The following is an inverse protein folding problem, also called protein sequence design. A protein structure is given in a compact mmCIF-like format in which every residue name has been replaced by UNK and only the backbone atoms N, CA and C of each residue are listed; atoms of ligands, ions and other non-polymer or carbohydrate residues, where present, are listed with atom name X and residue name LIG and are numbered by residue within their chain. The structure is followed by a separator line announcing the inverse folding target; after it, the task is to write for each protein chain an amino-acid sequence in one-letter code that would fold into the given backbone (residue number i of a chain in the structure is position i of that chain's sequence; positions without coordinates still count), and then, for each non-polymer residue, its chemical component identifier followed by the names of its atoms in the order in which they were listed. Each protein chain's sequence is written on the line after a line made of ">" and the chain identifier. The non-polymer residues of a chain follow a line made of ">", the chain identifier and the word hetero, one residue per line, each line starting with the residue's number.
data_IF_603359240923
#
_entry.id   IF_603359240923
#
_cell.length_a   1.000
_cell.length_b   1.000
_cell.length_c   1.000
_cell.angle_alpha   90.00
_cell.angle_beta   90.00
_cell.angle_gamma   90.00
#
_symmetry.space_group_name_H-M   'P 1'
#
loop_
_entity.id
_entity.type
_entity.pdbx_description
1 polymer ?
#
# COMPACT_ATOMS: atom_id res chain seq x y z
N UNK A 1 22.69 47.52 -67.58
CA UNK A 1 21.61 47.34 -68.50
C UNK A 1 21.79 46.21 -69.24
N UNK A 2 20.68 45.28 -69.87
CA UNK A 2 19.02 45.31 -69.51
C UNK A 2 18.19 44.24 -69.15
N UNK A 3 17.28 44.57 -68.93
CA UNK A 3 16.09 43.18 -68.45
C UNK A 3 15.48 42.63 -69.80
N UNK A 4 14.85 41.87 -69.29
CA UNK A 4 13.34 41.25 -69.03
C UNK A 4 12.83 40.97 -67.89
N UNK A 5 11.88 41.74 -67.07
CA UNK A 5 10.63 41.08 -67.31
C UNK A 5 9.65 39.95 -67.25
N UNK A 6 9.24 39.37 -66.20
CA UNK A 6 7.46 39.42 -66.45
C UNK A 6 7.87 38.59 -64.88
N UNK A 7 7.43 39.52 -63.50
CA UNK A 7 6.69 39.27 -62.63
C UNK A 7 5.14 40.37 -62.41
N UNK A 8 4.25 39.56 -62.59
CA UNK A 8 2.90 40.39 -62.89
C UNK A 8 2.01 39.82 -60.98
N UNK A 9 2.02 40.99 -60.70
CA UNK A 9 1.20 40.27 -58.93
C UNK A 9 -0.33 40.78 -59.08
N UNK A 10 -1.18 40.44 -59.12
CA UNK A 10 -2.26 40.67 -58.34
C UNK A 10 -3.68 40.09 -57.84
N UNK A 11 -4.09 39.72 -57.09
CA UNK A 11 -5.48 39.70 -56.18
C UNK A 11 -6.73 38.75 -57.02
N UNK A 12 -6.98 37.65 -56.48
CA UNK A 12 -8.44 37.91 -55.73
C UNK A 12 -8.81 37.09 -54.43
N UNK A 13 -9.39 37.46 -53.64
CA UNK A 13 -9.86 36.24 -52.91
C UNK A 13 -11.10 35.71 -53.06
N UNK A 14 -10.82 34.31 -52.28
CA UNK A 14 -12.50 33.43 -52.20
C UNK A 14 -12.27 32.78 -51.08
N UNK A 15 -13.25 33.17 -49.46
CA UNK A 15 -13.37 32.47 -48.64
C UNK A 15 -13.96 31.05 -49.46
N UNK A 16 -13.71 29.52 -49.01
CA UNK A 16 -14.39 28.78 -49.09
C UNK A 16 -14.33 27.83 -47.78
N UNK A 17 -15.07 27.85 -47.05
CA UNK A 17 -16.62 26.87 -46.30
C UNK A 17 -15.49 25.98 -45.79
N UNK A 18 -15.08 25.87 -44.41
CA UNK A 18 -15.35 24.81 -43.74
C UNK A 18 -16.50 23.65 -43.95
N UNK A 19 -16.61 22.75 -45.04
CA UNK A 19 -17.54 21.87 -45.32
C UNK A 19 -17.40 20.78 -43.83
N UNK A 20 -18.35 21.29 -42.80
CA UNK A 20 -18.57 19.63 -42.21
C UNK A 20 -18.76 18.31 -42.95
N UNK A 21 -17.40 17.50 -42.47
CA UNK A 21 -17.30 16.05 -42.60
C UNK A 21 -18.74 15.56 -41.33
N UNK A 22 -20.10 15.15 -41.09
CA UNK A 22 -20.57 14.88 -40.90
C UNK A 22 -20.16 13.41 -40.17
N UNK A 23 -19.95 12.82 -38.75
CA UNK A 23 -19.96 11.75 -38.19
C UNK A 23 -21.01 10.88 -38.85
N UNK A 24 -20.58 9.76 -39.95
CA UNK A 24 -21.46 9.03 -40.63
C UNK A 24 -21.36 7.82 -39.57
N UNK A 25 -23.01 7.99 -38.58
CA UNK A 25 -22.96 6.89 -37.53
C UNK A 25 -23.37 5.34 -38.50
N UNK A 26 -22.28 4.86 -38.91
CA UNK A 26 -22.66 3.22 -39.31
C UNK A 26 -23.63 2.33 -38.34
N UNK A 27 -24.91 2.02 -38.66
CA UNK A 27 -25.90 0.90 -37.90
C UNK A 27 -25.03 -0.24 -37.33
N UNK A 28 -25.26 -0.61 -36.36
CA UNK A 28 -24.33 -1.74 -35.29
C UNK A 28 -24.73 -3.29 -35.81
N UNK A 29 -25.99 -3.56 -36.44
CA UNK A 29 -26.76 -4.50 -37.02
C UNK A 29 -25.99 -5.16 -37.91
N UNK A 30 -25.37 -4.29 -38.74
CA UNK A 30 -24.21 -4.54 -40.08
C UNK A 30 -23.21 -5.67 -40.22
N UNK A 31 -23.12 -5.06 -38.59
CA UNK A 31 -20.79 -4.95 -38.50
C UNK A 31 -20.80 -6.75 -38.33
N UNK A 32 -21.66 -7.64 -37.35
CA UNK A 32 -21.78 -8.88 -36.62
C UNK A 32 -21.49 -10.19 -37.67
N UNK A 33 -21.66 -9.21 -39.44
CA UNK A 33 -21.41 -10.07 -40.10
C UNK A 33 -20.11 -10.91 -40.52
N UNK A 34 -19.21 -10.20 -39.90
CA UNK A 34 -17.61 -10.33 -40.57
C UNK A 34 -17.49 -11.66 -39.59
N UNK A 35 -17.12 -12.46 -39.58
CA UNK A 35 -16.39 -13.60 -39.38
C UNK A 35 -14.94 -13.26 -38.37
N UNK A 36 -14.83 -13.36 -36.89
CA UNK A 36 -14.16 -12.80 -36.20
C UNK A 36 -14.17 -11.62 -35.64
N UNK A 37 -14.92 -11.05 -36.02
CA UNK A 37 -15.51 -9.56 -34.84
C UNK A 37 -16.69 -9.59 -33.80
N UNK A 38 -17.82 -10.88 -33.63
CA UNK A 38 -18.44 -11.33 -32.71
C UNK A 38 -17.04 -11.80 -31.71
N UNK A 39 -16.63 -12.68 -31.82
CA UNK A 39 -15.10 -13.17 -31.00
C UNK A 39 -14.36 -12.21 -30.40
N UNK A 40 -14.01 -11.15 -31.36
CA UNK A 40 -13.23 -9.96 -30.55
C UNK A 40 -13.78 -8.85 -29.27
N UNK A 41 -15.53 -8.47 -29.83
CA UNK A 41 -16.21 -8.38 -28.98
C UNK A 41 -16.50 -8.66 -27.85
N UNK A 42 -16.94 -10.33 -27.72
CA UNK A 42 -16.78 -11.31 -26.45
C UNK A 42 -15.32 -11.17 -25.52
N UNK A 43 -14.44 -11.33 -26.46
CA UNK A 43 -13.07 -10.86 -25.75
C UNK A 43 -12.52 -9.42 -25.02
N UNK A 44 -13.78 -8.16 -25.62
CA UNK A 44 -14.05 -6.73 -25.20
C UNK A 44 -14.83 -6.88 -23.61
N UNK A 45 -15.55 -7.55 -23.56
CA UNK A 45 -16.50 -7.95 -22.95
C UNK A 45 -15.79 -8.49 -21.61
N UNK A 46 -15.12 -9.74 -22.02
CA UNK A 46 -14.09 -10.57 -20.46
C UNK A 46 -13.21 -9.76 -20.20
N UNK A 47 -12.43 -8.95 -20.96
CA UNK A 47 -11.79 -6.95 -20.60
C UNK A 47 -12.51 -6.66 -19.70
N UNK A 48 -13.41 -6.56 -19.61
CA UNK A 48 -14.04 -5.16 -18.97
C UNK A 48 -14.41 -6.64 -17.42
N UNK A 49 -14.80 -7.32 -17.86
CA UNK A 49 -15.24 -8.65 -16.92
C UNK A 49 -14.12 -8.80 -16.24
N UNK A 50 -12.85 -8.75 -16.54
CA UNK A 50 -12.00 -9.10 -15.95
C UNK A 50 -11.29 -7.75 -14.37
N UNK A 51 -11.92 -6.82 -14.52
CA UNK A 51 -12.00 -5.79 -13.86
C UNK A 51 -10.52 -5.15 -13.35
N UNK A 52 -9.36 -5.24 -14.60
CA UNK A 52 -7.93 -4.97 -14.61
C UNK A 52 -7.82 -3.20 -14.14
N UNK A 53 -6.50 -2.98 -14.21
CA UNK A 53 -6.43 -1.91 -13.91
C UNK A 53 -6.86 -0.52 -15.35
N UNK A 54 -7.20 0.10 -15.03
CA UNK A 54 -8.08 0.81 -15.58
C UNK A 54 -7.22 1.67 -16.76
N UNK A 55 -6.04 1.52 -17.11
CA UNK A 55 -5.37 2.02 -18.02
C UNK A 55 -5.33 0.81 -19.01
N UNK A 56 -4.62 -0.52 -18.31
CA UNK A 56 -4.48 -1.71 -19.00
C UNK A 56 -5.62 -1.82 -19.88
N UNK A 57 -7.14 -2.09 -19.15
CA UNK A 57 -8.02 -2.49 -19.74
C UNK A 57 -8.18 -1.48 -20.75
N UNK A 58 -8.08 -0.30 -20.65
CA UNK A 58 -8.52 1.27 -22.02
C UNK A 58 -7.70 0.74 -23.19
N UNK A 59 -6.34 0.56 -22.91
CA UNK A 59 -5.53 0.24 -23.82
C UNK A 59 -5.48 -1.14 -24.62
N UNK A 60 -5.97 -2.16 -24.03
CA UNK A 60 -6.25 -3.99 -24.35
C UNK A 60 -7.68 -3.61 -25.22
N UNK A 61 -8.90 -2.71 -24.86
CA UNK A 61 -9.94 -2.58 -25.74
C UNK A 61 -9.78 -1.74 -26.60
N UNK A 62 -9.04 -0.20 -26.89
CA UNK A 62 -8.73 0.21 -27.97
C UNK A 62 -7.88 -0.93 -29.27
N UNK A 63 -6.83 -1.60 -28.67
CA UNK A 63 -6.13 -2.71 -29.73
C UNK A 63 -6.73 -3.32 -30.31
N UNK A 64 -8.29 -4.08 -29.29
CA UNK A 64 -9.07 -5.17 -29.66
C UNK A 64 -10.57 -4.72 -30.69
N UNK A 65 -10.81 -3.08 -30.58
CA UNK A 65 -11.28 -1.83 -31.30
C UNK A 65 -10.54 -2.06 -32.82
N UNK A 66 -9.46 -1.45 -32.73
CA UNK A 66 -8.53 -1.65 -33.90
C UNK A 66 -8.47 -2.39 -34.96
N UNK A 67 -7.89 -3.90 -34.24
CA UNK A 67 -8.25 -5.12 -34.72
C UNK A 67 -9.92 -5.44 -35.08
N UNK A 68 -10.78 -5.02 -34.77
CA UNK A 68 -12.01 -5.39 -34.97
C UNK A 68 -12.54 -4.02 -36.49
N UNK A 69 -12.39 -3.00 -36.48
CA UNK A 69 -11.78 -2.16 -37.67
C UNK A 69 -11.15 -2.63 -38.46
N UNK A 70 -9.93 -3.20 -38.28
CA UNK A 70 -9.00 -4.31 -39.44
C UNK A 70 -9.98 -5.50 -40.19
N UNK A 71 -10.92 -5.83 -39.58
CA UNK A 71 -11.28 -7.00 -39.71
C UNK A 71 -12.61 -6.91 -40.31
N UNK A 72 -12.98 -5.48 -40.34
CA UNK A 72 -14.45 -5.31 -41.04
C UNK A 72 -14.22 -4.43 -42.55
N UNK A 73 -12.76 -3.54 -42.23
CA UNK A 73 -12.32 -2.70 -43.09
C UNK A 73 -11.62 -3.87 -44.71
N UNK A 74 -11.04 -5.19 -44.01
CA UNK A 74 -10.52 -5.42 -45.07
C UNK A 74 -11.21 -6.70 -44.96
N UNK A 75 -12.01 -7.26 -45.23
CA UNK A 75 -12.80 -8.47 -44.89
C UNK A 75 -12.58 -9.64 -46.10
N UNK A 76 -11.76 -9.52 -47.72
CA UNK A 76 -11.39 -10.42 -48.81
C UNK A 76 -10.08 -10.30 -48.71
N UNK A 77 -9.02 -9.00 -47.86
CA UNK A 77 -7.68 -9.65 -47.83
C UNK A 77 -7.23 -10.68 -46.53
N UNK A 78 -7.94 -10.33 -45.76
CA UNK A 78 -7.70 -11.48 -44.42
C UNK A 78 -8.56 -12.55 -44.99
N UNK A 79 -8.17 -14.02 -44.77
CA UNK A 79 -9.46 -14.99 -44.68
C UNK A 79 -10.08 -15.35 -43.55
N UNK A 80 -11.37 -15.65 -43.92
CA UNK A 80 -12.27 -15.64 -42.44
C UNK A 80 -11.38 -17.00 -41.32
N UNK A 81 -10.78 -17.71 -41.84
CA UNK A 81 -10.20 -18.80 -41.52
C UNK A 81 -9.00 -18.39 -40.68
N UNK A 82 -8.24 -17.16 -41.04
CA UNK A 82 -6.98 -16.96 -40.31
C UNK A 82 -7.37 -15.63 -39.38
N UNK A 83 -8.65 -15.20 -39.64
CA UNK A 83 -8.85 -14.08 -38.26
C UNK A 83 -9.58 -14.98 -37.33
N UNK A 84 -10.21 -15.67 -37.38
CA UNK A 84 -10.84 -17.14 -36.42
C UNK A 84 -9.44 -17.78 -35.75
N UNK A 85 -8.76 -18.01 -36.13
CA UNK A 85 -7.32 -18.82 -36.31
C UNK A 85 -6.45 -18.06 -35.08
N UNK A 86 -6.26 -16.61 -35.49
CA UNK A 86 -5.87 -15.58 -34.42
C UNK A 86 -6.35 -15.28 -33.54
N UNK A 87 -7.60 -15.35 -33.62
CA UNK A 87 -8.59 -14.90 -32.79
C UNK A 87 -8.21 -16.25 -31.66
N UNK A 88 -8.06 -17.31 -31.76
CA UNK A 88 -8.52 -18.13 -30.82
C UNK A 88 -7.09 -18.65 -30.11
N UNK A 89 -5.93 -18.84 -31.05
CA UNK A 89 -4.65 -19.02 -31.03
C UNK A 89 -3.81 -18.23 -30.06
N UNK A 90 -3.88 -16.65 -30.55
CA UNK A 90 -3.02 -15.82 -30.30
C UNK A 90 -3.99 -14.88 -28.70
N UNK A 91 -5.06 -13.85 -29.57
CA UNK A 91 -5.67 -13.18 -29.01
C UNK A 91 -5.94 -13.43 -27.70
N UNK A 92 -7.09 -14.59 -27.70
CA UNK A 92 -7.61 -14.87 -26.49
C UNK A 92 -6.66 -15.39 -25.44
N UNK A 93 -5.45 -16.41 -25.82
CA UNK A 93 -4.45 -16.84 -24.98
C UNK A 93 -3.73 -15.56 -24.35
N UNK A 94 -3.33 -14.41 -24.91
CA UNK A 94 -2.30 -13.04 -24.66
C UNK A 94 -3.43 -12.79 -23.35
N UNK A 95 -5.03 -12.11 -23.64
CA UNK A 95 -5.46 -11.73 -23.34
C UNK A 95 -5.49 -12.83 -21.38
N UNK A 96 -5.95 -13.99 -21.76
CA UNK A 96 -6.45 -14.97 -20.38
C UNK A 96 -4.23 -14.58 -19.93
N UNK A 97 -3.38 -14.76 -20.34
CA UNK A 97 -1.85 -14.78 -19.76
C UNK A 97 -1.76 -13.21 -18.78
N UNK A 98 -2.23 -12.01 -19.68
CA UNK A 98 -2.42 -10.55 -18.88
C UNK A 98 -2.76 -11.05 -17.80
N UNK A 99 -4.49 -11.31 -17.81
CA UNK A 99 -4.92 -11.72 -16.64
C UNK A 99 -4.74 -12.90 -15.61
N UNK A 100 -3.97 -13.59 -15.58
CA UNK A 100 -3.46 -14.75 -15.28
C UNK A 100 -2.39 -13.65 -14.03
N UNK A 101 -1.24 -13.32 -14.99
CA UNK A 101 -0.07 -12.75 -14.48
C UNK A 101 -0.92 -10.75 -13.55
N UNK A 102 -1.64 -10.80 -13.73
CA UNK A 102 -2.21 -9.63 -12.65
C UNK A 102 -3.02 -9.94 -11.38
N UNK A 103 -3.54 -11.28 -11.49
CA UNK A 103 -4.15 -11.73 -10.27
C UNK A 103 -2.92 -12.57 -9.82
N UNK A 104 -1.94 -13.04 -10.45
CA UNK A 104 -0.65 -13.35 -9.57
C UNK A 104 -0.22 -12.14 -8.87
N UNK A 105 0.49 -11.76 -9.75
CA UNK A 105 0.85 -10.12 -9.35
C UNK A 105 0.10 -9.41 -7.67
N UNK A 106 -1.08 -9.24 -7.81
CA UNK A 106 -2.25 -8.48 -7.15
C UNK A 106 -1.98 -9.49 -5.58
N UNK A 107 -2.08 -10.63 -5.99
CA UNK A 107 -2.16 -11.83 -4.69
C UNK A 107 -0.47 -11.60 -4.12
N UNK A 108 0.47 -11.77 -4.70
CA UNK A 108 1.44 -11.43 -4.07
C UNK A 108 1.72 -9.80 -2.99
N UNK A 109 1.03 -9.15 -4.19
CA UNK A 109 0.87 -7.98 -3.09
C UNK A 109 0.45 -8.09 -2.37
N UNK A 110 -0.27 -8.56 -2.32
CA UNK A 110 -1.61 -8.59 -0.51
C UNK A 110 -0.52 -9.51 0.34
N UNK A 111 0.02 -10.12 -0.04
CA UNK A 111 0.88 -11.87 0.86
C UNK A 111 1.85 -10.60 1.44
N UNK A 112 2.82 -9.80 0.77
CA UNK A 112 3.51 -9.46 1.19
C UNK A 112 3.49 -8.22 2.24
N UNK A 113 2.30 -7.28 1.71
CA UNK A 113 1.80 -6.40 2.19
C UNK A 113 0.73 -6.87 3.79
N UNK A 114 0.08 -8.00 3.92
CA UNK A 114 0.17 -8.96 5.25
C UNK A 114 1.18 -9.08 6.00
N UNK A 115 2.07 -9.49 5.41
CA UNK A 115 3.46 -9.80 6.23
C UNK A 115 3.84 -8.77 6.93
N UNK A 116 4.08 -7.21 6.29
CA UNK A 116 4.68 -6.11 6.46
C UNK A 116 3.88 -5.78 8.45
N UNK A 117 2.53 -5.72 8.05
CA UNK A 117 1.64 -5.28 9.24
C UNK A 117 1.42 -6.65 10.14
N UNK A 118 1.94 -7.71 10.09
CA UNK A 118 2.08 -8.74 11.18
C UNK A 118 3.27 -8.39 11.96
N UNK A 119 4.41 -8.07 11.21
CA UNK A 119 6.04 -7.74 11.79
C UNK A 119 5.55 -6.30 12.46
N UNK A 120 4.83 -5.34 12.05
CA UNK A 120 5.04 -4.05 12.78
C UNK A 120 3.93 -4.23 14.12
N UNK A 121 3.31 -5.40 13.91
CA UNK A 121 2.23 -5.49 14.88
C UNK A 121 2.90 -6.34 16.15
N UNK A 122 3.46 -7.44 15.94
CA UNK A 122 4.68 -8.27 16.63
C UNK A 122 5.95 -7.29 17.26
N UNK A 123 5.97 -6.53 16.89
CA UNK A 123 7.23 -5.05 17.40
C UNK A 123 6.69 -4.44 18.42
N UNK A 124 5.37 -4.20 18.24
CA UNK A 124 4.50 -2.93 19.08
C UNK A 124 4.61 -4.53 20.44
N UNK A 125 3.79 -5.12 19.90
CA UNK A 125 3.32 -6.16 21.49
C UNK A 125 4.47 -6.52 22.29
N UNK A 126 5.77 -6.36 21.25
CA UNK A 126 7.19 -6.81 22.26
C UNK A 126 7.22 -5.43 22.80
N UNK A 127 7.40 -4.20 22.95
CA UNK A 127 7.65 -2.94 23.55
C UNK A 127 6.76 -3.07 24.49
N UNK A 128 5.06 -3.62 24.32
CA UNK A 128 4.25 -3.38 25.21
C UNK A 128 4.72 -4.16 26.39
N UNK A 129 5.49 -5.15 25.94
CA UNK A 129 5.72 -6.17 27.35
C UNK A 129 7.07 -5.68 27.84
N UNK A 130 7.71 -5.43 27.19
CA UNK A 130 9.02 -4.67 27.53
C UNK A 130 8.85 -3.81 28.69
N UNK A 131 7.47 -2.95 28.51
CA UNK A 131 7.46 -1.65 29.39
C UNK A 131 6.75 -1.96 30.64
N UNK A 132 5.54 -3.02 30.64
CA UNK A 132 4.67 -3.55 31.73
C UNK A 132 5.69 -4.51 32.66
N UNK A 133 7.05 -5.28 32.00
CA UNK A 133 7.90 -5.80 33.00
C UNK A 133 8.44 -4.72 33.88
N UNK A 134 8.77 -3.39 32.69
CA UNK A 134 9.74 -2.24 33.40
C UNK A 134 8.37 -1.87 34.73
N UNK A 135 7.65 -1.49 34.69
CA UNK A 135 6.53 -1.18 34.99
C UNK A 135 6.36 -2.31 36.61
N UNK A 136 6.26 -3.48 36.67
CA UNK A 136 6.04 -4.31 37.30
C UNK A 136 7.15 -4.48 38.29
N UNK A 137 8.84 -3.89 37.71
CA UNK A 137 9.61 -4.06 38.65
C UNK A 137 9.68 -2.74 39.33
N UNK A 138 9.53 -1.36 38.60
CA UNK A 138 9.27 -0.34 39.66
C UNK A 138 8.40 -0.60 40.82
N UNK A 139 6.98 -0.92 40.04
CA UNK A 139 6.18 -1.20 41.79
C UNK A 139 6.86 -1.93 42.34
N UNK A 140 7.98 -3.16 42.02
CA UNK A 140 8.26 -4.09 43.21
C UNK A 140 9.11 -3.12 44.24
N UNK A 141 10.25 -2.33 43.42
CA UNK A 141 10.82 -1.23 44.16
C UNK A 141 10.11 -0.24 45.12
N UNK A 142 8.91 0.33 44.40
CA UNK A 142 8.19 1.18 45.38
C UNK A 142 7.67 0.82 46.53
N UNK A 143 7.15 -0.81 46.43
CA UNK A 143 6.67 -1.60 47.74
C UNK A 143 7.65 -1.88 48.63
N UNK A 144 9.08 -2.29 48.47
CA UNK A 144 10.09 -1.81 49.51
C UNK A 144 10.22 -0.69 50.35
N UNK A 145 10.33 0.24 49.56
CA UNK A 145 10.36 1.77 49.80
C UNK A 145 9.58 1.95 50.88
N UNK A 146 8.07 1.59 50.66
CA UNK A 146 6.90 2.15 51.74
C UNK A 146 6.64 1.17 52.99
N UNK A 147 7.41 -0.36 52.71
CA UNK A 147 7.94 -1.17 53.64
C UNK A 147 8.90 -0.41 54.33
N UNK A 148 10.14 -0.11 54.35
CA UNK A 148 11.18 0.53 54.89
C UNK A 148 10.37 2.18 55.77
N UNK A 149 9.74 2.41 54.89
CA UNK A 149 9.22 3.64 55.36
C UNK A 149 8.61 3.33 56.56
N UNK A 150 7.77 2.32 56.28
CA UNK A 150 6.51 2.48 57.64
C UNK A 150 7.41 1.20 58.68
N UNK A 151 8.13 1.18 58.44
CA UNK A 151 9.05 0.55 59.85
C UNK A 151 9.62 1.34 60.38
N UNK A 152 10.33 2.51 59.50
CA UNK A 152 11.19 4.15 60.35
C UNK A 152 10.18 4.57 61.00
N UNK A 153 8.82 4.80 60.60
CA UNK A 153 7.63 5.65 61.31
C UNK A 153 7.33 4.91 62.58
N UNK A 154 7.08 2.86 62.46
CA UNK A 154 6.98 2.30 63.90
C UNK A 154 8.57 2.69 64.78
N UNK A 155 9.38 2.87 64.69
CA UNK A 155 10.72 3.26 65.56
C UNK A 155 10.59 4.37 65.66
N UNK A 156 9.71 4.94 65.43
CA UNK A 156 10.13 6.99 65.93
C UNK A 156 9.22 7.20 66.67
N UNK A 157 7.93 6.14 66.30
CA UNK A 157 6.50 6.01 66.93
C UNK A 157 7.32 5.64 68.51
N UNK A 158 7.74 4.47 68.64
CA UNK A 158 7.90 3.76 69.70
C UNK A 158 9.46 4.24 70.62
N UNK A 159 10.35 5.08 69.85
CA UNK A 159 10.96 5.72 70.59
C UNK A 159 10.12 6.52 71.52
N UNK A 160 9.39 7.36 71.00
CA UNK A 160 9.02 8.78 71.09
C UNK A 160 8.42 8.49 72.63
N UNK A 161 7.76 7.03 72.88
CA UNK A 161 6.96 6.74 74.33
C UNK A 161 8.46 6.34 75.28
N UNK A 162 8.95 6.35 75.05
CA UNK A 162 10.46 6.23 76.25
C UNK A 162 10.52 7.32 76.84
N UNK A 163 10.51 7.24 78.37
CA UNK A 163 10.82 8.53 79.39
C UNK A 163 12.33 8.88 78.88
N UNK A 164 12.56 10.05 79.21
CA UNK A 164 13.85 10.92 78.60
C UNK A 164 14.92 10.25 79.23
N UNK A 165 14.77 10.12 80.93
CA UNK A 165 16.04 8.99 81.40
C UNK A 165 16.31 8.21 81.16
N UNK A 166 15.72 7.19 80.51
CA UNK A 166 16.18 5.67 79.67
C UNK A 166 16.33 6.27 78.34
N UNK A 167 15.92 7.30 77.30
CA UNK A 167 16.02 7.53 76.19
C UNK A 167 17.75 7.70 76.05
N UNK A 168 18.11 8.29 76.36
CA UNK A 168 20.22 9.11 77.10
C UNK A 168 20.90 7.26 77.26
N UNK A 169 20.36 6.48 78.24
CA UNK A 169 20.87 5.29 78.30
C UNK A 169 20.69 4.25 76.34
N UNK A 170 19.51 4.34 76.17
CA UNK A 170 19.36 3.56 74.81
C UNK A 170 20.27 4.15 73.69
N UNK A 171 20.00 5.67 73.63
CA UNK A 171 21.15 6.24 72.59
C UNK A 171 22.63 6.01 72.91
N UNK A 172 22.98 5.70 73.99
CA UNK A 172 24.24 5.34 73.78
C UNK A 172 24.75 4.01 73.56
N UNK A 173 23.78 3.24 73.72
CA UNK A 173 23.85 1.74 73.48
C UNK A 173 23.49 1.70 71.75
N UNK A 174 22.64 2.27 71.44
CA UNK A 174 22.68 2.22 70.07
C UNK A 174 23.26 3.01 69.31
N UNK A 175 24.23 3.50 69.86
CA UNK A 175 25.73 4.20 69.29
C UNK A 175 26.90 3.47 69.06
N UNK A 176 26.45 3.11 70.60
CA UNK A 176 27.88 2.00 70.65
C UNK A 176 27.92 0.78 69.95
N UNK A 177 26.68 -0.16 69.71
CA UNK A 177 26.11 -1.00 68.58
C UNK A 177 26.93 -0.85 67.35
N UNK A 178 26.13 0.21 66.65
CA UNK A 178 26.80 0.71 65.43
C UNK A 178 27.82 0.91 65.02
N UNK A 179 28.31 1.89 66.14
CA UNK A 179 30.02 2.28 65.50
C UNK A 179 30.98 0.48 65.79
N UNK A 180 30.32 -0.30 66.68
CA UNK A 180 31.20 -1.42 66.88
C UNK A 180 31.39 -2.06 65.62
N UNK A 181 29.50 -2.20 65.22
CA UNK A 181 29.56 -3.32 63.66
C UNK A 181 30.33 -2.71 63.07
N UNK A 182 30.29 -1.13 63.17
CA UNK A 182 30.97 -0.61 61.80
C UNK A 182 32.59 -0.80 61.70
N UNK A 183 33.16 -1.01 63.38
CA UNK A 183 34.75 -1.41 63.37
C UNK A 183 34.93 -2.57 63.16
N UNK A 184 34.04 -3.52 62.92
CA UNK A 184 34.05 -4.89 63.50
C UNK A 184 34.35 -5.27 61.19
N UNK A 185 33.44 -4.37 60.69
CA UNK A 185 33.53 -4.43 59.20
C UNK A 185 35.09 -4.10 58.26
N UNK A 186 35.96 -3.28 59.49
CA UNK A 186 36.81 -2.49 58.63
C UNK A 186 38.91 -3.36 58.73
N UNK A 187 38.44 -4.13 59.65
CA UNK A 187 39.64 -5.45 59.76
C UNK A 187 39.20 -6.25 59.25
#
# INVERSE_FOLDING_TARGET
>A
MPNPLDDDSSQKDKDMSFSSTKSQKIPPEAMSKVSGVNIIETLINQVIDFNLDPVVSDDLIACLQELSKIYINKPRDIKASVRDLLNDKVISPLIKLIQDRETYHLSNIYDVKSRLVDVDARQYQAKIRESESTIEYLRGKLNIVNTRLDDFKKDLKDSSKIPPKKLGHLLVSIWYLHFFKLRIFIH
#
